data_IF_833944724422
#
_entry.id   IF_833944724422
#
_cell.length_a   1.000
_cell.length_b   1.000
_cell.length_c   1.000
_cell.angle_alpha   90.00
_cell.angle_beta   90.00
_cell.angle_gamma   90.00
#
_symmetry.space_group_name_H-M   'P 1'
#
loop_
_entity.id
_entity.type
_entity.pdbx_description
1 polymer ?
#
# COMPACT_ATOMS: atom_id res chain seq x y z
N UNK A 1 17.46 9.88 -0.35
CA UNK A 1 17.84 9.23 -1.26
C UNK A 1 18.38 7.56 -0.72
N UNK A 2 17.00 6.63 -0.68
CA UNK A 2 17.77 5.02 -0.58
C UNK A 2 19.05 4.94 -1.53
N UNK A 3 20.35 4.78 -0.90
CA UNK A 3 20.83 4.55 -1.70
C UNK A 3 20.86 2.72 -2.61
N UNK A 4 20.64 2.86 -3.26
CA UNK A 4 20.36 1.68 -4.10
C UNK A 4 21.57 0.92 -4.04
N UNK A 5 22.16 0.10 -3.11
CA UNK A 5 23.50 -0.51 -3.40
C UNK A 5 23.17 -1.45 -4.68
N UNK A 6 23.56 -1.19 -5.35
CA UNK A 6 23.94 -2.43 -7.23
C UNK A 6 23.44 -2.26 -8.13
N UNK A 7 22.18 -0.80 -8.32
CA UNK A 7 21.64 -0.41 -9.17
C UNK A 7 23.18 1.10 -10.18
N UNK A 8 23.54 0.11 -11.12
CA UNK A 8 24.53 0.83 -11.92
C UNK A 8 24.13 1.96 -12.93
N UNK A 9 24.92 2.52 -13.66
CA UNK A 9 24.48 3.57 -14.58
C UNK A 9 23.92 2.85 -15.73
N UNK A 10 23.07 3.76 -16.61
CA UNK A 10 22.19 3.61 -17.68
C UNK A 10 21.53 2.21 -17.91
N UNK A 11 20.83 1.53 -16.66
CA UNK A 11 19.68 0.62 -16.59
C UNK A 11 18.74 0.69 -17.23
N UNK A 12 17.90 0.04 -17.29
CA UNK A 12 16.71 -0.32 -17.89
C UNK A 12 15.56 -0.58 -16.59
N UNK A 13 15.03 0.76 -16.23
CA UNK A 13 14.07 0.70 -14.96
C UNK A 13 12.94 0.11 -15.39
N UNK A 14 12.02 -0.61 -14.43
CA UNK A 14 10.25 -0.60 -14.77
C UNK A 14 9.82 0.02 -13.79
N UNK A 15 8.95 0.85 -13.74
CA UNK A 15 7.71 1.30 -12.75
C UNK A 15 6.68 1.22 -13.19
N UNK A 16 6.11 0.65 -11.93
CA UNK A 16 4.37 0.24 -11.90
C UNK A 16 3.34 1.62 -11.64
N UNK A 17 3.99 1.87 -10.25
CA UNK A 17 3.31 3.09 -9.71
C UNK A 17 3.05 4.28 -11.07
N UNK A 18 1.78 4.67 -10.48
CA UNK A 18 1.48 5.95 -11.34
C UNK A 18 2.14 7.20 -10.87
N UNK A 19 2.28 8.35 -11.45
CA UNK A 19 3.24 9.51 -11.23
C UNK A 19 2.13 10.24 -9.65
N UNK A 20 1.56 10.02 -9.81
CA UNK A 20 0.46 10.45 -8.37
C UNK A 20 1.01 9.89 -7.27
N UNK A 21 1.82 8.40 -6.94
CA UNK A 21 2.14 7.60 -6.34
C UNK A 21 3.24 8.04 -6.28
N UNK A 22 3.64 8.26 -4.71
CA UNK A 22 5.21 8.64 -3.70
C UNK A 22 5.83 7.61 -4.27
N UNK A 23 5.84 5.76 -4.20
CA UNK A 23 6.36 5.09 -5.14
C UNK A 23 6.71 5.12 -6.41
N UNK A 24 6.60 5.70 -7.34
CA UNK A 24 6.93 5.98 -8.33
C UNK A 24 8.74 7.09 -8.33
N UNK A 25 8.46 7.48 -7.06
CA UNK A 25 9.83 8.48 -7.14
C UNK A 25 10.90 7.67 -6.58
N UNK A 26 10.56 5.82 -6.18
CA UNK A 26 11.53 4.83 -5.92
C UNK A 26 12.09 4.77 -7.71
N UNK A 27 11.96 4.92 -8.62
CA UNK A 27 12.32 4.24 -9.72
C UNK A 27 12.56 5.52 -10.21
N UNK A 28 11.72 6.59 -10.29
CA UNK A 28 11.97 7.97 -11.20
C UNK A 28 13.56 8.70 -11.22
N UNK A 29 13.84 9.13 -9.39
CA UNK A 29 14.94 9.88 -9.35
C UNK A 29 16.41 9.15 -9.40
N UNK A 30 16.26 7.43 -8.81
CA UNK A 30 17.39 6.85 -9.21
C UNK A 30 17.76 6.75 -10.69
N UNK A 31 16.62 6.27 -11.28
CA UNK A 31 16.65 5.86 -12.49
C UNK A 31 17.35 7.04 -13.63
N UNK A 32 16.92 8.60 -13.56
CA UNK A 32 17.32 9.42 -13.97
C UNK A 32 18.72 10.11 -13.44
N UNK A 33 18.74 9.97 -11.96
CA UNK A 33 20.75 10.12 -11.57
C UNK A 33 21.55 9.34 -12.03
N UNK A 34 21.34 8.14 -12.52
CA UNK A 34 21.56 6.96 -12.98
C UNK A 34 22.05 6.93 -14.36
N UNK A 35 21.39 8.09 -15.15
CA UNK A 35 21.28 7.59 -16.78
C UNK A 35 20.58 6.88 -17.10
N UNK A 36 19.32 6.12 -16.45
CA UNK A 36 18.77 4.89 -17.32
C UNK A 36 17.81 5.57 -17.79
N UNK A 37 17.39 4.00 -18.58
CA UNK A 37 15.73 4.57 -18.95
C UNK A 37 14.91 4.32 -18.16
N UNK A 38 13.90 4.68 -17.95
CA UNK A 38 12.32 4.36 -17.08
C UNK A 38 11.30 4.01 -17.98
N UNK A 39 11.04 2.52 -18.09
CA UNK A 39 10.01 1.45 -18.37
C UNK A 39 8.92 2.00 -17.56
N UNK A 40 7.32 2.27 -18.20
CA UNK A 40 6.59 2.42 -17.72
C UNK A 40 5.55 1.44 -17.84
N UNK A 41 4.61 0.86 -16.72
CA UNK A 41 3.63 -0.19 -16.66
C UNK A 41 2.30 0.30 -17.14
N UNK A 42 1.62 0.34 -17.85
CA UNK A 42 0.29 1.08 -17.71
C UNK A 42 -0.52 0.60 -17.21
N UNK A 43 -2.33 1.10 -17.53
CA UNK A 43 -3.22 0.31 -17.07
C UNK A 43 -3.83 -1.01 -17.98
N UNK A 44 -3.30 -0.47 -19.49
CA UNK A 44 -3.74 -1.25 -20.14
C UNK A 44 -2.79 -2.62 -20.11
N UNK A 45 -1.55 -2.91 -19.36
CA UNK A 45 -0.52 -3.70 -19.57
C UNK A 45 -0.91 -4.84 -17.99
N UNK A 46 -1.40 -4.00 -17.21
CA UNK A 46 -2.26 -4.19 -16.09
C UNK A 46 -3.01 -5.06 -16.32
N UNK A 47 -4.30 -4.85 -17.30
CA UNK A 47 -5.24 -5.68 -17.30
C UNK A 47 -5.05 -6.65 -18.15
N UNK A 48 -4.14 -6.41 -19.04
CA UNK A 48 -3.79 -7.39 -20.24
C UNK A 48 -2.16 -8.27 -20.01
N UNK A 49 -2.11 -9.10 -19.48
CA UNK A 49 -0.78 -9.54 -18.55
C UNK A 49 -0.21 -9.76 -20.20
N UNK A 50 -0.75 -10.44 -21.08
CA UNK A 50 0.34 -10.43 -22.70
C UNK A 50 0.84 -9.32 -22.76
N UNK A 51 0.51 -7.90 -22.70
CA UNK A 51 0.80 -6.89 -23.04
C UNK A 51 2.38 -6.47 -22.22
N UNK A 52 2.44 -7.04 -21.02
CA UNK A 52 3.32 -6.56 -20.02
C UNK A 52 4.47 -7.46 -20.37
N UNK A 53 3.81 -8.99 -20.74
CA UNK A 53 4.61 -9.87 -21.00
C UNK A 53 5.72 -10.01 -22.22
N UNK A 54 4.76 -9.16 -23.53
CA UNK A 54 5.60 -8.48 -24.60
C UNK A 54 6.50 -7.49 -24.36
N UNK A 55 6.59 -6.29 -23.20
CA UNK A 55 7.36 -5.46 -22.84
C UNK A 55 8.86 -6.36 -22.14
N UNK A 56 8.28 -6.96 -21.35
CA UNK A 56 9.50 -7.57 -20.66
C UNK A 56 10.34 -8.81 -21.81
N UNK A 57 9.58 -8.96 -22.96
CA UNK A 57 10.60 -9.99 -23.31
C UNK A 57 11.06 -8.80 -24.42
N UNK A 58 10.73 -7.96 -24.48
CA UNK A 58 11.20 -6.57 -25.63
C UNK A 58 12.38 -5.63 -25.00
N UNK A 59 12.14 -5.76 -23.89
CA UNK A 59 13.29 -4.26 -23.10
C UNK A 59 14.05 -5.84 -22.03
N UNK A 60 14.99 -5.35 -21.90
CA UNK A 60 15.74 -6.11 -21.03
C UNK A 60 15.98 -5.40 -19.63
N UNK A 61 14.81 -5.29 -18.94
CA UNK A 61 14.71 -4.31 -17.31
C UNK A 61 15.78 -5.26 -16.48
N UNK A 62 16.54 -4.42 -15.68
CA UNK A 62 17.43 -4.55 -14.67
C UNK A 62 16.80 -4.47 -13.62
N UNK A 63 16.16 -2.84 -12.96
CA UNK A 63 15.29 -3.19 -11.76
C UNK A 63 13.95 -2.71 -11.82
N UNK A 64 13.20 -3.41 -11.50
CA UNK A 64 11.72 -3.66 -10.76
C UNK A 64 11.47 -2.74 -9.76
N UNK A 65 10.88 -2.04 -9.44
CA UNK A 65 9.97 -0.95 -8.49
C UNK A 65 8.15 -1.53 -8.71
N UNK A 66 7.67 -1.87 -7.53
CA UNK A 66 6.26 -2.26 -7.77
C UNK A 66 5.84 -2.23 -6.25
N UNK A 67 4.31 -2.47 -6.33
CA UNK A 67 3.50 -3.11 -4.94
C UNK A 67 4.03 -4.60 -5.22
N UNK A 68 4.02 -5.10 -3.98
CA UNK A 68 4.20 -6.66 -3.91
C UNK A 68 2.95 -7.17 -4.58
N UNK A 69 1.54 -6.60 -4.28
CA UNK A 69 0.25 -7.26 -5.41
C UNK A 69 1.04 -7.07 -6.97
N UNK A 70 1.29 -6.10 -7.06
CA UNK A 70 1.55 -6.46 -8.74
C UNK A 70 2.54 -7.31 -9.07
N UNK A 71 3.66 -7.53 -8.33
CA UNK A 71 4.90 -9.45 -8.61
C UNK A 71 3.88 -9.87 -8.32
N UNK A 72 3.18 -10.31 -7.54
CA UNK A 72 2.39 -11.47 -7.23
C UNK A 72 1.47 -11.79 -8.32
N UNK A 73 0.58 -10.84 -8.95
CA UNK A 73 0.37 -11.32 -10.34
C UNK A 73 0.68 -11.63 -11.05
N UNK A 74 1.99 -10.91 -11.12
CA UNK A 74 3.52 -11.16 -12.16
C UNK A 74 3.62 -12.84 -12.42
N UNK A 75 3.72 -12.90 -11.20
CA UNK A 75 4.13 -14.14 -10.87
C UNK A 75 3.31 -15.71 -10.93
N UNK A 76 2.34 -15.15 -11.69
CA UNK A 76 1.19 -16.26 -12.00
C UNK A 76 1.69 -16.21 -13.71
N UNK A 77 2.81 -15.56 -14.21
CA UNK A 77 3.35 -16.44 -15.78
C UNK A 77 4.46 -17.05 -15.11
N UNK A 78 4.23 -18.11 -15.90
CA UNK A 78 4.74 -19.53 -15.65
C UNK A 78 6.37 -18.99 -15.94
N UNK A 79 6.76 -17.99 -17.02
CA UNK A 79 8.41 -18.00 -17.37
C UNK A 79 8.76 -16.88 -17.18
N UNK A 80 7.86 -16.13 -15.58
CA UNK A 80 8.83 -14.74 -15.04
C UNK A 80 9.52 -15.38 -14.09
N UNK A 81 11.01 -15.59 -14.85
CA UNK A 81 12.21 -16.29 -13.83
C UNK A 81 13.49 -15.92 -14.45
N UNK A 82 14.87 -15.50 -13.98
CA UNK A 82 16.13 -15.32 -14.35
C UNK A 82 16.29 -15.92 -15.77
N UNK A 83 16.14 -17.85 -16.04
CA UNK A 83 15.89 -17.96 -17.52
C UNK A 83 15.87 -17.65 -18.63
N UNK A 84 14.46 -16.92 -18.23
CA UNK A 84 13.50 -16.16 -19.45
C UNK A 84 14.15 -14.47 -18.94
N UNK A 85 14.13 -13.92 -18.17
CA UNK A 85 14.67 -12.37 -17.88
C UNK A 85 16.17 -12.04 -17.16
N UNK A 86 16.46 -12.92 -17.61
CA UNK A 86 18.46 -12.80 -17.42
C UNK A 86 18.55 -11.05 -16.83
N UNK A 87 18.48 -10.07 -17.12
CA UNK A 87 18.34 -9.46 -16.96
C UNK A 87 18.38 -8.58 -16.05
N UNK A 88 16.77 -8.70 -15.17
CA UNK A 88 16.43 -8.54 -13.98
C UNK A 88 17.34 -8.56 -12.90
N UNK A 89 18.16 -7.67 -12.26
CA UNK A 89 18.44 -7.98 -11.35
C UNK A 89 18.33 -7.53 -10.17
N UNK A 90 17.55 -6.52 -10.36
CA UNK A 90 17.39 -6.10 -8.59
C UNK A 90 15.69 -5.73 -8.57
N UNK A 91 14.89 -6.36 -7.52
CA UNK A 91 13.67 -5.61 -6.58
C UNK A 91 13.40 -5.03 -6.35
N UNK A 92 12.70 -4.23 -6.01
CA UNK A 92 11.86 -2.96 -4.87
C UNK A 92 10.39 -2.80 -4.48
N UNK A 93 9.88 -3.34 -3.27
CA UNK A 93 8.94 -3.36 -3.27
C UNK A 93 8.97 -2.73 -2.29
N UNK A 94 7.45 -1.45 -2.03
CA UNK A 94 7.41 -0.71 -0.86
C UNK A 94 5.49 -0.48 -1.22
N UNK A 95 4.55 -0.01 -0.28
CA UNK A 95 3.74 0.01 -0.67
C UNK A 95 2.53 -0.24 0.55
N UNK A 96 2.63 -2.10 0.72
CA UNK A 96 2.19 -2.92 1.07
C UNK A 96 3.26 -4.13 1.58
N UNK A 97 2.76 -4.74 2.41
CA UNK A 97 3.12 -6.38 2.82
C UNK A 97 3.68 -7.10 1.91
N UNK A 98 5.23 -7.15 1.89
CA UNK A 98 5.40 -8.66 1.20
C UNK A 98 5.23 -9.60 1.84
N UNK A 99 4.28 -10.62 0.98
CA UNK A 99 4.04 -12.02 1.67
C UNK A 99 5.38 -13.04 1.36
N UNK A 100 5.56 -13.81 2.84
CA UNK A 100 7.01 -14.30 2.85
C UNK A 100 6.66 -15.35 1.96
N UNK A 101 5.27 -15.98 1.25
CA UNK A 101 5.56 -16.64 -0.14
C UNK A 101 5.62 -16.32 -1.67
N UNK A 102 5.53 -15.14 -1.26
CA UNK A 102 5.42 -14.21 -2.01
C UNK A 102 7.40 -14.03 -3.10
N UNK A 103 7.89 -13.50 -1.75
CA UNK A 103 9.17 -13.14 -1.79
C UNK A 103 9.65 -14.89 -1.72
N UNK A 104 9.72 -15.91 -0.91
CA UNK A 104 10.16 -17.10 -1.56
C UNK A 104 9.65 -17.45 -2.82
N UNK A 105 8.92 -17.31 -3.74
CA UNK A 105 8.99 -17.93 -5.21
C UNK A 105 9.95 -16.73 -6.09
N UNK A 106 10.32 -15.57 -5.49
CA UNK A 106 11.03 -14.79 -6.19
C UNK A 106 12.72 -15.13 -5.57
N UNK A 107 12.62 -14.98 -4.75
CA UNK A 107 14.32 -16.22 -4.51
C UNK A 107 14.46 -17.19 -5.54
N UNK A 108 13.34 -18.01 -5.11
CA UNK A 108 13.40 -19.17 -5.88
C UNK A 108 13.98 -19.02 -7.31
N UNK A 109 13.31 -18.02 -8.03
CA UNK A 109 12.88 -17.56 -9.35
C UNK A 109 13.89 -16.73 -10.14
N UNK A 110 14.39 -16.03 -9.10
CA UNK A 110 15.70 -15.19 -9.14
C UNK A 110 16.90 -15.34 -8.38
N UNK A 111 17.77 -16.43 -8.42
CA UNK A 111 18.64 -16.60 -7.27
C UNK A 111 19.95 -15.80 -7.45
N UNK A 112 19.89 -15.44 -8.59
CA UNK A 112 21.11 -14.13 -9.15
C UNK A 112 20.53 -12.65 -8.60
N UNK A 113 19.13 -12.37 -8.65
CA UNK A 113 18.76 -10.92 -8.23
C UNK A 113 18.86 -10.59 -6.37
N UNK A 114 18.90 -9.39 -6.52
CA UNK A 114 18.48 -8.93 -4.80
C UNK A 114 17.34 -8.48 -4.97
N UNK A 115 16.46 -8.72 -3.79
CA UNK A 115 14.94 -8.87 -3.33
C UNK A 115 14.86 -7.68 -2.22
N UNK A 116 14.38 -6.36 -2.50
CA UNK A 116 14.51 -5.42 -1.08
C UNK A 116 12.91 -5.17 -0.51
N UNK A 117 12.54 -5.55 0.60
CA UNK A 117 11.40 -5.21 0.93
C UNK A 117 11.40 -3.75 1.83
N UNK A 118 10.98 -3.07 1.52
CA UNK A 118 10.86 -1.25 1.84
C UNK A 118 9.55 -1.07 3.06
N UNK A 119 9.89 0.03 3.52
CA UNK A 119 8.42 0.43 4.22
C UNK A 119 8.94 2.21 4.32
N UNK A 120 7.93 2.85 4.32
CA UNK A 120 7.92 4.28 4.45
C UNK A 120 6.09 5.15 3.95
N UNK A 121 5.93 5.91 4.36
CA UNK A 121 4.84 6.59 4.12
C UNK A 121 4.89 7.65 3.70
N UNK A 122 4.26 8.25 3.06
CA UNK A 122 4.39 9.96 2.14
C UNK A 122 5.09 10.52 2.49
N UNK A 123 4.71 10.82 3.90
CA UNK A 123 4.72 12.11 4.57
C UNK A 123 6.50 11.71 5.37
N UNK A 124 7.01 10.76 5.04
CA UNK A 124 8.42 10.41 5.18
C UNK A 124 9.30 10.12 4.05
N UNK A 125 8.59 10.42 2.80
CA UNK A 125 9.16 10.43 1.33
C UNK A 125 9.71 8.86 1.40
N UNK A 126 8.41 8.11 0.71
CA UNK A 126 8.26 7.13 0.42
C UNK A 126 9.07 5.56 1.20
N UNK A 127 10.01 5.75 1.40
CA UNK A 127 11.00 4.53 1.98
C UNK A 127 12.09 5.34 3.33
N UNK A 128 11.80 5.06 4.39
CA UNK A 128 12.40 4.83 5.20
C UNK A 128 13.46 3.77 5.81
N UNK A 129 13.07 2.48 5.66
CA UNK A 129 13.42 1.34 6.15
C UNK A 129 13.83 0.45 4.98
N UNK A 130 14.84 -0.77 4.95
CA UNK A 130 15.03 -1.74 3.96
C UNK A 130 15.74 -2.63 4.15
N UNK A 131 15.26 -3.98 3.60
CA UNK A 131 16.09 -5.02 3.85
C UNK A 131 16.56 -5.77 2.78
N UNK A 132 17.11 -6.35 2.70
CA UNK A 132 17.50 -7.42 1.39
C UNK A 132 17.02 -9.21 2.02
N UNK A 133 16.07 -9.64 1.05
CA UNK A 133 15.20 -10.43 1.25
C UNK A 133 16.14 -11.70 0.74
N UNK A 134 16.78 -12.27 1.67
CA UNK A 134 17.84 -13.37 1.47
C UNK A 134 17.01 -14.80 1.90
N UNK A 135 17.99 -15.86 1.57
CA UNK A 135 17.07 -17.64 1.83
C UNK A 135 17.43 -17.36 3.80
N UNK A 136 18.10 -17.09 4.41
CA UNK A 136 18.29 -16.55 5.68
C UNK A 136 16.88 -15.72 6.25
N UNK A 137 17.07 -14.56 5.55
CA UNK A 137 15.32 -13.68 6.31
C UNK A 137 14.66 -14.64 6.04
N UNK A 138 14.42 -15.48 4.83
CA UNK A 138 12.99 -16.33 4.51
C UNK A 138 13.04 -17.25 5.56
N UNK A 139 13.68 -18.01 6.17
CA UNK A 139 13.90 -19.17 7.41
C UNK A 139 14.07 -18.39 8.54
N UNK A 140 13.93 -17.17 9.05
CA UNK A 140 13.95 -16.82 10.31
C UNK A 140 12.75 -16.24 10.66
N UNK A 141 12.04 -15.44 9.73
CA UNK A 141 11.13 -14.69 9.69
C UNK A 141 9.87 -14.69 9.02
N UNK A 142 8.43 -14.86 9.64
CA UNK A 142 7.41 -14.98 9.26
C UNK A 142 6.00 -14.45 10.07
N UNK A 143 6.10 -13.38 10.14
CA UNK A 143 5.97 -12.43 8.35
C UNK A 143 7.11 -11.65 8.36
N UNK A 144 7.96 -11.10 7.39
CA UNK A 144 9.01 -10.30 7.18
C UNK A 144 9.38 -9.06 7.78
N UNK A 145 10.36 -8.72 7.81
CA UNK A 145 10.17 -7.62 8.57
C UNK A 145 11.08 -6.21 7.29
N UNK A 146 10.46 -5.18 7.65
CA UNK A 146 10.74 -4.01 6.81
C UNK A 146 12.09 -3.23 6.78
N UNK A 147 12.98 -3.76 7.76
CA UNK A 147 14.46 -4.09 8.38
C UNK A 147 14.69 -2.82 8.89
N UNK A 148 15.84 -2.39 8.21
CA UNK A 148 16.57 -1.36 9.56
C UNK A 148 16.30 0.11 8.59
N UNK A 149 16.35 1.39 9.87
CA UNK A 149 16.22 2.98 9.21
C UNK A 149 16.87 3.44 8.33
N UNK A 150 16.76 3.71 7.80
CA UNK A 150 18.03 4.50 6.59
C UNK A 150 18.49 5.43 6.88
N UNK A 151 20.54 6.04 6.72
CA UNK A 151 21.04 6.83 7.69
C UNK A 151 20.17 8.44 7.61
N UNK A 152 20.24 9.47 9.17
CA UNK A 152 19.45 10.03 9.14
C UNK A 152 17.94 9.87 9.44
N UNK A 153 17.47 8.78 9.45
CA UNK A 153 16.41 8.66 10.05
C UNK A 153 16.52 7.95 11.42
N UNK A 154 15.91 8.10 12.19
CA UNK A 154 15.16 7.29 14.10
C UNK A 154 14.36 6.81 13.46
N UNK A 155 13.90 5.58 14.29
CA UNK A 155 12.72 5.15 13.92
C UNK A 155 12.49 3.90 15.75
N UNK A 156 11.36 5.33 16.34
CA UNK A 156 11.41 4.73 17.80
C UNK A 156 9.48 4.47 17.80
N UNK A 157 8.78 3.60 18.77
CA UNK A 157 7.64 3.08 19.08
C UNK A 157 7.33 4.14 20.38
N UNK A 158 5.95 4.41 20.15
CA UNK A 158 5.42 4.80 21.56
C UNK A 158 4.93 3.61 22.27
N UNK A 159 4.47 3.64 23.92
CA UNK A 159 3.98 2.72 24.62
C UNK A 159 2.80 2.05 24.11
N UNK A 160 1.73 2.77 23.10
CA UNK A 160 0.79 2.14 22.41
C UNK A 160 1.23 1.09 21.08
N UNK A 161 2.77 1.16 21.05
CA UNK A 161 3.23 0.49 19.74
C UNK A 161 2.98 1.41 18.87
N UNK A 162 2.70 2.43 18.31
CA UNK A 162 2.94 3.06 17.48
C UNK A 162 4.22 3.64 16.93
N UNK A 163 4.27 3.30 15.33
CA UNK A 163 5.61 3.84 14.58
C UNK A 163 6.00 5.52 14.53
N UNK A 164 7.18 6.09 15.19
CA UNK A 164 7.12 7.31 14.96
C UNK A 164 8.50 7.28 14.30
N UNK A 165 8.46 7.98 13.05
CA UNK A 165 9.79 8.65 12.47
C UNK A 165 10.13 9.74 12.66
N UNK A 166 11.57 10.04 12.81
CA UNK A 166 11.99 11.10 13.07
C UNK A 166 13.84 11.23 11.84
N UNK A 167 13.54 12.58 11.41
CA UNK A 167 14.24 13.16 10.75
C UNK A 167 14.48 13.59 9.57
N UNK A 168 15.14 13.89 8.49
CA UNK A 168 14.83 15.43 7.41
C UNK A 168 13.65 14.88 6.18
N UNK A 169 13.66 13.47 6.33
CA UNK A 169 12.46 12.84 5.22
C UNK A 169 11.64 13.03 5.20
N UNK A 170 11.30 13.36 6.98
CA UNK A 170 9.59 13.78 7.20
C UNK A 170 9.11 15.25 6.44
N UNK A 171 8.38 15.26 6.20
CA UNK A 171 7.92 16.51 5.43
C UNK A 171 7.46 17.19 6.27
N UNK A 172 7.35 18.42 5.58
CA UNK A 172 6.35 19.77 6.52
C UNK A 172 4.92 19.80 6.89
N UNK A 173 4.50 18.76 6.75
CA UNK A 173 2.98 18.46 7.60
C UNK A 173 2.44 18.41 5.52
N UNK A 174 1.00 18.75 5.80
CA UNK A 174 -0.78 18.98 5.28
C UNK A 174 -0.54 20.61 4.54
N UNK A 175 -0.76 20.22 3.18
CA UNK A 175 -1.49 21.37 2.58
C UNK A 175 -2.27 22.41 2.95
N UNK A 176 -2.32 23.98 3.30
CA UNK A 176 -3.69 23.97 3.98
C UNK A 176 -4.78 23.03 5.11
N UNK A 177 -4.02 22.38 5.16
CA UNK A 177 -4.67 21.59 6.84
C UNK A 177 -3.86 21.50 7.93
N UNK A 178 -3.73 22.63 8.89
CA UNK A 178 -2.92 22.56 9.82
C UNK A 178 -3.72 21.94 10.81
N UNK A 179 -5.35 21.66 11.32
CA UNK A 179 -5.18 20.51 12.31
C UNK A 179 -4.86 19.78 11.88
N UNK A 180 -4.64 18.72 10.61
CA UNK A 180 -4.78 17.75 10.70
C UNK A 180 -2.34 17.42 10.60
N UNK A 181 -2.04 18.31 10.32
CA UNK A 181 -0.57 18.61 10.68
C UNK A 181 -0.01 18.65 12.08
N UNK A 182 -0.79 19.52 13.04
CA UNK A 182 -0.81 19.53 14.06
C UNK A 182 -0.69 17.97 14.61
N UNK A 183 -1.57 17.15 14.49
CA UNK A 183 -2.19 16.32 14.91
C UNK A 183 -1.04 14.66 15.20
N UNK A 184 -0.12 15.26 13.98
CA UNK A 184 0.81 13.79 13.29
C UNK A 184 2.10 14.12 13.37
N UNK A 185 2.12 15.58 12.66
CA UNK A 185 4.02 15.86 13.27
C UNK A 185 4.18 16.79 14.17
N UNK A 186 5.40 16.64 14.69
CA UNK A 186 5.58 17.73 15.39
C UNK A 186 7.28 18.09 14.79
N UNK A 187 7.81 19.29 15.48
CA UNK A 187 8.93 20.14 15.01
C UNK A 187 9.27 20.57 16.31
N UNK A 188 10.38 20.05 16.80
CA UNK A 188 11.49 20.42 18.05
C UNK A 188 13.10 20.50 18.03
N UNK A 189 13.26 21.76 18.14
CA UNK A 189 14.83 21.74 17.66
C UNK A 189 15.55 21.49 16.95
N UNK A 190 14.52 21.44 15.90
CA UNK A 190 15.01 21.65 14.28
C UNK A 190 14.70 19.78 13.56
N UNK A 191 14.47 19.42 14.23
CA UNK A 191 13.75 18.30 14.07
C UNK A 191 12.63 17.53 13.68
N UNK A 192 12.37 16.70 12.84
CA UNK A 192 10.47 16.54 12.43
C UNK A 192 10.55 15.66 12.66
N UNK A 193 9.52 15.00 13.15
CA UNK A 193 8.89 13.77 14.17
C UNK A 193 7.21 13.82 13.03
N UNK A 194 7.50 12.45 12.65
CA UNK A 194 5.98 11.80 12.04
C UNK A 194 5.31 10.67 12.31
N UNK A 195 4.06 10.93 13.10
CA UNK A 195 3.53 9.82 13.81
C UNK A 195 2.72 8.98 12.72
N UNK A 196 2.83 7.73 12.43
CA UNK A 196 2.64 6.66 11.40
C UNK A 196 1.24 6.43 11.12
N UNK A 197 0.65 6.45 12.42
CA UNK A 197 -0.46 5.46 12.81
C UNK A 197 -0.38 4.15 12.37
N UNK A 198 0.77 3.51 12.10
CA UNK A 198 1.18 2.09 12.13
C UNK A 198 1.80 1.32 13.17
N UNK A 199 1.32 0.17 13.59
CA UNK A 199 1.64 -0.84 14.87
C UNK A 199 3.12 -1.14 14.55
N UNK A 200 4.11 -1.26 15.25
CA UNK A 200 4.86 -1.74 14.86
C UNK A 200 6.01 -2.45 16.07
N UNK A 201 6.92 -3.34 15.75
CA UNK A 201 7.82 -3.53 16.54
C UNK A 201 9.26 -3.92 16.11
N UNK A 202 10.34 -3.78 17.11
CA UNK A 202 11.64 -4.27 17.01
C UNK A 202 11.96 -5.41 17.34
N UNK A 203 12.34 -5.88 16.52
CA UNK A 203 12.73 -7.29 17.27
C UNK A 203 14.34 -7.97 16.34
N UNK A 204 15.34 -8.41 17.31
CA UNK A 204 16.53 -8.13 16.92
C UNK A 204 17.31 -7.12 15.57
N UNK A 205 16.95 -5.77 16.05
CA UNK A 205 17.33 -4.56 15.53
C UNK A 205 16.87 -4.26 13.98
N UNK A 206 15.62 -5.32 13.71
CA UNK A 206 14.89 -5.23 12.25
C UNK A 206 13.32 -4.54 12.82
N UNK A 207 12.97 -3.42 11.96
CA UNK A 207 11.39 -3.37 12.40
C UNK A 207 10.63 -3.89 11.59
N UNK A 208 9.30 -4.43 12.60
CA UNK A 208 8.22 -5.11 11.50
C UNK A 208 6.88 -4.66 11.82
N UNK A 209 5.88 -4.14 10.40
CA UNK A 209 5.36 -3.65 10.88
C UNK A 209 4.04 -4.40 10.83
N UNK A 210 2.94 -4.09 12.10
CA UNK A 210 1.90 -5.29 12.75
C UNK A 210 0.74 -5.06 12.19
N UNK A 211 0.44 -3.39 11.08
CA UNK A 211 -1.01 -3.36 11.16
C UNK A 211 -1.10 -2.11 11.05
N UNK A 212 -2.38 -0.99 11.81
CA UNK A 212 -2.81 -0.25 11.52
C UNK A 212 -3.19 0.42 13.28
N UNK A 213 -3.31 1.20 13.43
CA UNK A 213 -3.48 1.65 15.04
C UNK A 213 -5.13 2.25 14.42
N UNK A 214 -5.10 2.98 13.43
CA UNK A 214 -6.15 3.90 12.51
C UNK A 214 -6.76 2.62 11.53
N UNK A 215 -8.21 3.39 11.50
CA UNK A 215 -8.87 3.08 10.01
C UNK A 215 -8.22 3.26 8.83
N UNK A 216 -7.14 3.37 8.24
CA UNK A 216 -6.89 3.36 6.77
C UNK A 216 -6.85 2.40 6.98
N UNK A 217 -6.48 1.81 5.30
CA UNK A 217 -6.21 1.06 5.05
C UNK A 217 -5.12 0.89 3.48
N UNK A 218 -4.92 -0.57 3.17
CA UNK A 218 -4.08 -0.30 1.80
C UNK A 218 -4.85 -0.96 0.71
N UNK A 219 -5.13 -0.84 0.02
CA UNK A 219 -5.32 -1.51 -1.17
C UNK A 219 -5.34 -1.97 -2.65
N UNK A 220 -4.12 -2.59 -3.17
CA UNK A 220 -3.75 -2.90 -4.61
C UNK A 220 -2.46 -1.54 -4.45
N UNK A 221 -1.87 -1.34 -3.07
CA UNK A 221 -1.17 -0.17 -3.24
C UNK A 221 -1.97 1.43 -3.10
N UNK A 222 -3.05 1.01 -2.98
CA UNK A 222 -3.40 2.79 -2.51
C UNK A 222 -3.97 2.37 -1.62
N UNK A 223 -3.55 3.63 -1.11
CA UNK A 223 -3.82 3.92 1.05
C UNK A 223 -4.63 4.99 0.94
N UNK A 224 -6.04 4.88 1.89
CA UNK A 224 -6.71 5.42 2.10
C UNK A 224 -7.72 5.15 3.09
N UNK A 225 -8.58 6.28 3.21
CA UNK A 225 -9.42 6.68 5.08
C UNK A 225 -11.03 5.96 4.22
N UNK A 226 -10.71 5.08 5.12
CA UNK A 226 -12.24 4.35 4.98
C UNK A 226 -13.99 5.74 5.79
N UNK A 227 -13.00 6.80 6.86
CA UNK A 227 -14.35 7.56 6.47
C UNK A 227 -14.25 8.71 5.61
N UNK A 228 -13.43 8.96 4.75
CA UNK A 228 -13.85 9.91 3.48
C UNK A 228 -14.53 8.76 2.73
N UNK A 229 -14.23 7.78 2.20
CA UNK A 229 -15.39 7.03 1.80
C UNK A 229 -16.48 7.20 2.47
N UNK A 230 -16.88 7.00 3.71
CA UNK A 230 -18.34 7.26 4.16
C UNK A 230 -18.28 8.04 4.52
N UNK A 231 -18.36 9.20 4.52
CA UNK A 231 -18.49 11.10 4.25
C UNK A 231 -18.97 11.12 2.79
N UNK A 232 -18.18 10.39 1.64
CA UNK A 232 -18.79 10.41 0.72
C UNK A 232 -20.72 9.68 0.81
N UNK A 233 -20.04 8.66 0.73
CA UNK A 233 -21.78 7.93 0.90
C UNK A 233 -22.36 8.38 1.60
N UNK A 234 -22.52 8.97 3.00
CA UNK A 234 -23.68 9.64 3.72
C UNK A 234 -24.15 11.34 2.81
N UNK A 235 -22.96 11.71 1.78
CA UNK A 235 -23.83 12.62 1.18
C UNK A 235 -25.11 12.27 -0.14
N UNK A 236 -24.55 10.86 -0.30
CA UNK A 236 -25.80 10.55 -1.33
C UNK A 236 -27.30 10.92 -0.89
N UNK A 237 -27.83 10.99 -1.61
CA UNK A 237 -29.94 10.96 -1.18
C UNK A 237 -30.33 9.53 -1.04
N UNK A 238 -29.95 8.32 -1.13
CA UNK A 238 -30.31 6.92 -0.68
C UNK A 238 -29.61 6.94 0.59
N UNK A 239 -28.55 7.35 1.47
CA UNK A 239 -28.47 6.54 2.38
C UNK A 239 -28.30 7.74 3.31
N UNK A 240 -28.78 7.19 4.37
CA UNK A 240 -28.64 7.74 5.25
C UNK A 240 -27.27 7.55 6.57
N UNK A 241 -27.41 5.92 6.63
CA UNK A 241 -25.78 6.20 7.70
C UNK A 241 -25.40 4.71 6.95
N UNK A 242 -24.06 4.73 6.87
CA UNK A 242 -22.76 4.31 6.07
C UNK A 242 -21.88 4.03 7.40
N UNK A 243 -21.63 3.04 6.62
CA UNK A 243 -19.72 2.56 7.60
C UNK A 243 -19.28 1.65 6.32
N UNK A 244 -17.81 2.05 6.35
CA UNK A 244 -17.04 0.91 5.20
C UNK A 244 -15.70 0.12 5.59
N UNK A 245 -16.08 -0.97 5.23
CA UNK A 245 -15.23 -2.51 6.34
C UNK A 245 -14.76 -3.14 5.24
N UNK A 246 -13.55 -3.15 5.37
CA UNK A 246 -12.36 -3.81 4.35
C UNK A 246 -12.66 -5.62 4.49
N UNK A 247 -12.25 -5.98 3.32
CA UNK A 247 -12.56 -7.57 3.51
C UNK A 247 -10.73 -8.11 3.26
N UNK A 248 -10.65 -8.69 4.15
CA UNK A 248 -9.13 -9.60 4.33
C UNK A 248 -9.14 -10.80 3.76
N UNK A 249 -8.38 -11.27 3.12
CA UNK A 249 -7.52 -12.98 2.47
C UNK A 249 -6.24 -12.83 2.63
N UNK A 250 -5.81 -13.69 3.80
CA UNK A 250 -4.53 -14.27 3.38
C UNK A 250 -3.89 -13.05 4.11
N UNK A 251 -4.19 -12.14 4.92
CA UNK A 251 -3.60 -10.61 5.68
C UNK A 251 -3.84 -9.66 4.69
N UNK A 252 -4.25 -9.63 3.15
CA UNK A 252 -4.56 -8.33 2.32
C UNK A 252 -5.83 -8.01 2.69
N UNK A 253 -6.15 -6.59 2.26
CA UNK A 253 -7.48 -6.39 1.92
C UNK A 253 -7.64 -6.57 0.31
N UNK A 254 -8.57 -7.23 0.15
CA UNK A 254 -8.83 -7.32 -1.21
C UNK A 254 -10.56 -6.68 -1.70
N UNK A 255 -10.75 -6.06 -1.29
CA UNK A 255 -12.06 -5.32 -1.39
C UNK A 255 -12.73 -4.48 -0.39
N UNK A 256 -13.20 -3.72 -0.53
CA UNK A 256 -14.18 -2.74 0.38
C UNK A 256 -15.82 -3.19 0.34
N UNK A 257 -16.69 -3.30 0.88
CA UNK A 257 -18.01 -3.20 1.31
C UNK A 257 -18.37 -2.04 2.63
N UNK A 258 -19.37 -1.51 1.46
CA UNK A 258 -20.30 -0.36 2.44
C UNK A 258 -21.73 -1.27 3.17
N UNK A 259 -21.33 -1.17 4.42
CA UNK A 259 -22.66 -1.08 5.48
C UNK A 259 -23.41 -0.16 5.21
N UNK A 260 -24.95 -0.13 4.68
CA UNK A 260 -25.23 1.33 4.29
C UNK A 260 -26.72 1.24 4.79
N UNK A 261 -27.72 2.14 5.68
CA UNK A 261 -28.81 2.03 6.27
C UNK A 261 -29.72 3.13 4.97
N UNK A 262 -30.20 2.86 4.56
CA UNK A 262 -30.88 3.92 3.49
C UNK A 262 -32.00 4.70 4.13
N UNK A 263 -32.06 5.96 3.58
CA UNK A 263 -33.58 6.98 3.98
C UNK A 263 -34.55 5.87 3.66
N UNK A 264 -35.37 5.11 2.25
CA UNK A 264 -36.31 4.47 2.16
C UNK A 264 -35.76 3.22 2.36
N UNK A 265 -37.06 2.55 2.17
CA UNK A 265 -36.82 0.70 1.72
C UNK A 265 -36.63 0.15 0.59
N UNK A 266 -35.52 -0.21 0.56
CA UNK A 266 -34.75 -0.87 -0.49
C UNK A 266 -35.80 -1.31 -1.23
N UNK A 267 -36.67 -1.75 -2.63
CA UNK A 267 -36.93 -2.37 -3.37
C UNK A 267 -36.34 -3.07 -4.31
N UNK A 268 -35.11 -2.48 -4.37
CA UNK A 268 -34.04 -3.23 -5.85
C UNK A 268 -33.04 -2.88 -5.35
N UNK A 269 -32.60 -3.58 -4.34
CA UNK A 269 -31.08 -3.68 -4.21
C UNK A 269 -29.85 -3.47 -5.16
N UNK A 270 -30.03 -3.34 -6.41
CA UNK A 270 -29.35 -3.74 -7.93
C UNK A 270 -29.07 -2.48 -8.08
N UNK A 271 -30.58 -1.47 -8.79
CA UNK A 271 -30.83 -0.49 -8.66
C UNK A 271 -30.18 1.01 -8.33
N UNK A 272 -30.36 0.44 -6.67
CA UNK A 272 -29.97 1.85 -5.91
C UNK A 272 -28.65 1.52 -5.81
N UNK A 273 -27.99 0.27 -6.17
CA UNK A 273 -26.44 -0.05 -5.78
C UNK A 273 -25.36 0.96 -6.92
N UNK A 274 -26.38 0.39 -8.09
CA UNK A 274 -26.17 1.11 -9.52
C UNK A 274 -26.40 2.85 -9.01
N UNK A 275 -27.38 3.52 -8.29
CA UNK A 275 -27.31 4.48 -8.35
C UNK A 275 -25.96 5.38 -7.27
N UNK A 276 -25.82 4.24 -6.13
CA UNK A 276 -25.00 4.93 -5.53
C UNK A 276 -23.74 5.20 -6.33
N UNK A 277 -23.28 4.26 -6.63
CA UNK A 277 -21.75 3.60 -7.59
C UNK A 277 -21.44 4.65 -8.11
N UNK A 278 -22.46 5.41 -8.80
CA UNK A 278 -22.65 6.19 -9.98
C UNK A 278 -22.31 7.71 -9.59
N UNK A 279 -23.48 7.88 -8.41
CA UNK A 279 -22.94 8.68 -7.47
C UNK A 279 -21.48 9.45 -6.84
N UNK A 280 -21.10 8.06 -6.49
CA UNK A 280 -19.72 8.28 -5.49
C UNK A 280 -18.40 8.37 -6.69
N UNK A 281 -18.62 7.89 -8.45
CA UNK A 281 -17.80 7.78 -9.29
C UNK A 281 -17.60 9.43 -9.97
N UNK A 282 -18.22 10.36 -9.41
CA UNK A 282 -18.27 11.96 -9.04
C UNK A 282 -17.30 12.40 -8.27
N UNK A 283 -16.89 11.91 -7.42
CA UNK A 283 -16.27 12.92 -5.74
C UNK A 283 -15.03 11.52 -5.76
N UNK A 284 -15.12 10.61 -5.60
CA UNK A 284 -13.95 9.47 -5.22
C UNK A 284 -13.40 8.71 -6.56
N UNK A 285 -12.03 8.35 -6.58
CA UNK A 285 -11.62 7.63 -7.00
C UNK A 285 -12.16 6.35 -7.05
N UNK A 286 -12.10 5.16 -8.10
CA UNK A 286 -12.61 4.27 -8.69
C UNK A 286 -12.27 2.96 -8.08
N UNK A 287 -10.73 3.25 -7.45
CA UNK A 287 -10.59 2.17 -6.29
C UNK A 287 -10.72 2.22 -4.83
N UNK A 288 -11.39 3.49 -4.60
CA UNK A 288 -11.85 3.73 -3.16
C UNK A 288 -13.43 3.26 -3.18
N UNK A 289 -14.49 2.78 -4.23
CA UNK A 289 -15.54 2.79 -4.42
C UNK A 289 -15.69 1.55 -3.73
N UNK A 290 -16.98 1.03 -2.71
CA UNK A 290 -17.24 -0.47 -2.49
C UNK A 290 -17.67 -1.49 -3.06
N UNK A 291 -17.11 -2.18 -3.58
CA UNK A 291 -17.44 -3.78 -4.13
C UNK A 291 -18.68 -4.01 -4.41
N UNK A 292 -19.19 -4.07 -2.75
CA UNK A 292 -20.93 -4.28 -2.53
C UNK A 292 -21.48 -3.36 -1.66
N UNK A 293 -22.65 -3.50 -1.63
CA UNK A 293 -23.20 -2.53 -0.39
C UNK A 293 -24.05 -3.67 0.36
N UNK A 294 -23.85 -3.78 1.82
CA UNK A 294 -24.74 -4.33 2.69
C UNK A 294 -26.09 -3.30 2.93
N UNK A 295 -27.28 -3.75 3.29
CA UNK A 295 -28.42 -3.28 3.57
C UNK A 295 -28.80 -3.78 4.95
N UNK A 296 -28.79 -2.92 5.71
CA UNK A 296 -28.97 -2.58 7.01
C UNK A 296 -30.18 -1.62 7.79
N UNK A 297 -31.02 -2.22 8.86
CA UNK A 297 -32.14 -1.34 9.19
C UNK A 297 -31.54 -0.63 10.06
N UNK A 298 -30.18 -0.82 10.83
CA UNK A 298 -29.57 -0.27 11.68
C UNK A 298 -28.18 -0.30 11.90
N UNK A 299 -27.15 0.50 11.93
CA UNK A 299 -25.63 0.06 12.78
C UNK A 299 -25.53 -0.43 13.66
N UNK A 300 -24.75 -1.42 13.94
CA UNK A 300 -24.52 -1.92 15.69
C UNK A 300 -23.48 -1.04 16.05
N UNK A 301 -24.38 -0.79 16.96
CA UNK A 301 -23.61 0.55 17.92
C UNK A 301 -22.71 -0.55 19.22
N UNK A 302 -21.73 0.10 19.98
CA UNK A 302 -21.10 -0.07 21.34
C UNK A 302 -21.89 -0.11 22.26
N UNK A 303 -21.27 -0.70 23.30
CA UNK A 303 -21.78 0.00 25.02
C UNK A 303 -22.09 1.09 25.28
N UNK A 304 -21.04 2.21 24.37
CA UNK A 304 -20.64 3.73 24.92
C UNK A 304 -21.41 4.30 23.69
N UNK A 305 -22.11 3.75 22.60
CA UNK A 305 -23.16 4.92 21.97
C UNK A 305 -22.54 4.74 20.54
N UNK A 306 -21.24 4.37 20.33
CA UNK A 306 -20.20 4.47 19.50
C UNK A 306 -20.62 3.44 18.08
N UNK A 307 -20.87 4.00 16.85
CA UNK A 307 -20.36 2.64 15.94
C UNK A 307 -19.60 1.59 16.09
N UNK A 308 -19.88 0.21 16.16
CA UNK A 308 -19.46 -1.22 16.45
C UNK A 308 -18.83 -1.44 14.67
N UNK A 309 -17.74 -1.17 14.18
CA UNK A 309 -17.24 -1.47 13.06
C UNK A 309 -16.86 -2.72 13.34
N UNK A 310 -16.13 -3.24 14.44
CA UNK A 310 -15.82 -4.70 14.57
C UNK A 310 -17.00 -5.97 14.10
N UNK A 311 -18.27 -5.75 14.74
CA UNK A 311 -19.55 -6.49 14.82
C UNK A 311 -20.00 -6.19 13.60
N UNK A 312 -19.88 -4.95 12.19
CA UNK A 312 -20.03 -4.96 11.24
C UNK A 312 -19.61 -5.70 10.53
N UNK A 313 -18.03 -5.61 10.71
CA UNK A 313 -16.95 -6.61 9.71
C UNK A 313 -17.42 -7.84 9.81
N UNK A 314 -18.03 -8.47 11.32
CA UNK A 314 -18.11 -9.61 11.66
C UNK A 314 -19.62 -10.18 10.69
N UNK A 315 -20.81 -9.70 10.52
CA UNK A 315 -21.75 -9.41 9.70
C UNK A 315 -21.42 -9.39 8.28
N UNK A 316 -20.64 -8.80 7.93
CA UNK A 316 -20.54 -8.14 6.74
C UNK A 316 -19.42 -9.60 6.00
N UNK A 317 -18.28 -10.09 6.32
CA UNK A 317 -17.35 -11.17 6.22
C UNK A 317 -17.94 -12.27 6.44
N UNK A 318 -18.70 -12.62 6.88
CA UNK A 318 -19.31 -14.07 7.97
C UNK A 318 -20.25 -14.39 6.91
#
# INVERSE_FOLDING_TARGET
MVSLNGAGQGQEWLNQAPFSFDLSVMAIYPCLTSGGTLNLVDKDMIKKPKLLNEMLMNTPINVWVSTPSFIEMCLLLPNLNEKQYNSLNHFFFCGEILPHRTAKALVSRYPSATIYNTYGPTEATVAVTSIQITQEVLEQYNPLPVGVSRPGTTLSTTDEGELVIEGQSVSLGYLKNEEKTTAVFNFEDGTRTYHTGDKAKEEDGLCFIQGRIDFQIKLNGYRMELEEIETQLRQSQYVREAIVVPVYKNGKVVHLIGAVVPYDRVEDNLEMTTNIKHELKSRLPEYMIPRKFEWMEQLPLTSNGKLDRKKIAEVVNG
#
